data_IF_560118159499
#
_entry.id   IF_560118159499
#
_cell.length_a   1.000
_cell.length_b   1.000
_cell.length_c   1.000
_cell.angle_alpha   90.00
_cell.angle_beta   90.00
_cell.angle_gamma   90.00
#
_symmetry.space_group_name_H-M   'P 1'
#
loop_
_entity.id
_entity.type
_entity.pdbx_description
1 polymer ?
#
# COMPACT_ATOMS: atom_id res chain seq x y z
N UNK A 1 54.02 49.43 17.24
CA UNK A 1 54.13 51.21 18.54
C UNK A 1 52.72 51.54 18.14
N UNK A 2 52.00 51.37 19.13
CA UNK A 2 50.93 52.35 19.92
C UNK A 2 49.89 53.50 18.57
N UNK A 3 48.74 53.65 18.13
CA UNK A 3 47.93 53.16 19.12
C UNK A 3 46.83 54.39 18.37
N UNK A 4 45.30 53.80 18.41
CA UNK A 4 44.09 54.47 18.52
C UNK A 4 44.01 56.18 17.36
N UNK A 5 42.66 55.75 16.86
CA UNK A 5 41.45 56.56 17.37
C UNK A 5 40.40 56.70 15.96
N UNK A 6 39.19 55.89 16.01
CA UNK A 6 38.30 56.68 16.29
C UNK A 6 37.70 57.43 15.24
N UNK A 7 36.12 57.28 14.77
CA UNK A 7 34.86 57.02 15.67
C UNK A 7 33.70 56.18 15.07
N UNK A 8 32.77 55.77 15.64
CA UNK A 8 31.72 54.79 15.28
C UNK A 8 30.76 55.81 13.76
N UNK A 9 30.49 54.83 13.32
CA UNK A 9 29.54 54.68 12.28
C UNK A 9 27.74 55.32 12.55
N UNK A 10 27.42 55.97 11.32
CA UNK A 10 26.28 56.54 11.70
C UNK A 10 25.32 55.29 12.00
N UNK A 11 24.65 54.83 13.10
CA UNK A 11 23.64 53.57 13.02
C UNK A 11 22.45 53.97 12.04
N UNK A 12 22.44 53.47 11.00
CA UNK A 12 20.80 52.85 10.24
C UNK A 12 20.34 52.21 10.76
N UNK A 13 18.77 52.82 10.92
CA UNK A 13 17.67 52.33 11.85
C UNK A 13 17.14 50.84 10.32
N UNK A 14 17.60 49.80 10.48
CA UNK A 14 17.05 48.55 10.50
C UNK A 14 15.93 48.11 10.79
N UNK A 15 14.86 48.99 10.03
CA UNK A 15 13.24 48.21 10.58
C UNK A 15 13.63 46.78 9.64
N UNK A 16 13.42 45.71 11.08
CA UNK A 16 12.97 44.31 10.78
C UNK A 16 11.47 44.14 10.68
N UNK A 17 11.04 44.32 9.62
CA UNK A 17 9.40 43.33 9.43
C UNK A 17 10.17 42.22 9.72
N UNK A 18 9.35 42.07 10.84
CA UNK A 18 9.22 40.02 11.23
C UNK A 18 7.42 39.99 10.42
N UNK A 19 8.26 39.15 9.29
CA UNK A 19 7.04 38.52 8.88
C UNK A 19 6.19 37.50 9.33
N UNK A 20 5.24 37.49 9.94
CA UNK A 20 5.34 36.26 10.48
C UNK A 20 4.85 35.18 9.64
N UNK A 21 5.35 33.80 10.04
CA UNK A 21 4.99 32.87 9.30
C UNK A 21 3.60 32.28 9.07
N UNK A 22 2.42 32.97 8.43
CA UNK A 22 0.99 32.26 8.06
C UNK A 22 1.78 30.85 7.99
N UNK A 23 1.28 30.09 8.65
CA UNK A 23 1.58 28.42 8.88
C UNK A 23 0.74 28.11 7.92
N UNK A 24 1.60 27.88 6.53
CA UNK A 24 1.25 26.92 5.96
C UNK A 24 1.55 25.62 5.98
N UNK A 25 0.13 24.98 6.47
CA UNK A 25 0.02 23.38 6.20
C UNK A 25 0.44 23.14 4.86
N UNK A 26 1.64 22.72 4.41
CA UNK A 26 1.66 21.90 3.09
C UNK A 26 1.11 19.99 3.49
N UNK A 27 -0.02 20.27 2.68
CA UNK A 27 -0.61 18.62 3.03
C UNK A 27 0.24 17.98 2.47
N UNK A 28 0.24 16.27 2.76
CA UNK A 28 1.32 15.56 2.80
C UNK A 28 1.64 15.37 1.11
N UNK A 29 2.15 15.03 0.31
CA UNK A 29 2.33 14.99 -1.49
C UNK A 29 1.47 13.29 -2.00
N UNK A 30 0.57 13.84 -2.28
CA UNK A 30 -0.14 12.48 -2.74
C UNK A 30 0.46 11.47 -3.23
N UNK A 31 0.45 10.33 -2.90
CA UNK A 31 1.59 9.51 -3.42
C UNK A 31 0.40 8.44 -4.22
N UNK A 32 0.98 8.50 -5.30
CA UNK A 32 0.28 7.20 -6.08
C UNK A 32 0.44 5.94 -6.30
N UNK A 33 -0.44 5.07 -5.55
CA UNK A 33 0.29 3.97 -5.12
C UNK A 33 0.11 2.77 -6.48
N UNK A 34 0.91 2.44 -6.87
CA UNK A 34 0.62 1.39 -8.05
C UNK A 34 0.04 0.18 -7.23
N UNK A 35 -1.17 -0.47 -8.44
CA UNK A 35 -1.41 -1.80 -7.77
C UNK A 35 -0.22 -2.67 -7.88
N UNK A 36 -0.23 -3.29 -6.68
CA UNK A 36 0.92 -4.68 -6.86
C UNK A 36 0.23 -5.79 -7.66
N UNK A 37 -1.03 -5.95 -7.93
CA UNK A 37 -1.65 -7.02 -8.75
C UNK A 37 -2.79 -6.28 -9.07
N UNK A 38 -3.24 -6.89 -10.78
CA UNK A 38 -4.58 -6.69 -11.31
C UNK A 38 -5.17 -7.60 -11.79
N UNK A 39 -5.77 -7.23 -12.54
CA UNK A 39 -6.77 -8.95 -13.11
C UNK A 39 -8.14 -9.70 -12.73
N UNK A 40 -8.37 -9.50 -11.08
CA UNK A 40 -9.03 -9.98 -10.25
C UNK A 40 -10.87 -9.29 -10.41
N UNK A 41 -11.48 -10.41 -10.77
CA UNK A 41 -12.73 -10.06 -10.42
C UNK A 41 -13.30 -10.51 -9.48
N UNK A 42 -14.05 -9.26 -8.31
CA UNK A 42 -14.66 -8.90 -6.76
C UNK A 42 -13.85 -10.01 -6.01
N UNK A 43 -12.61 -10.04 -6.03
CA UNK A 43 -11.54 -10.29 -5.19
C UNK A 43 -12.58 -9.64 -3.95
N UNK A 44 -12.17 -10.92 -2.76
CA UNK A 44 -12.48 -11.57 -1.41
C UNK A 44 -11.36 -11.45 -0.87
N UNK A 45 -10.73 -12.32 -0.66
CA UNK A 45 -9.90 -12.68 0.33
C UNK A 45 -8.49 -12.58 -0.69
N UNK A 46 -7.08 -12.60 0.34
CA UNK A 46 -5.62 -12.66 0.21
C UNK A 46 -5.06 -13.07 1.22
N UNK A 47 -4.99 -14.26 0.61
CA UNK A 47 -4.08 -15.39 1.70
C UNK A 47 -3.18 -16.56 1.53
N UNK A 48 -2.16 -16.97 1.77
CA UNK A 48 -1.48 -18.41 1.66
C UNK A 48 -1.52 -19.64 2.64
N UNK A 49 -1.07 -20.67 1.68
CA UNK A 49 -1.72 -22.04 2.60
C UNK A 49 -0.79 -22.61 3.29
N UNK A 50 0.50 -21.96 4.21
CA UNK A 50 1.28 -22.03 5.27
C UNK A 50 2.47 -23.24 5.29
N UNK A 51 1.88 -23.55 3.94
CA UNK A 51 2.92 -24.75 3.51
C UNK A 51 4.47 -24.68 3.28
N UNK A 52 5.10 -22.97 3.53
CA UNK A 52 6.73 -22.63 3.27
C UNK A 52 6.77 -22.18 1.93
N UNK A 53 5.71 -22.56 0.83
CA UNK A 53 5.83 -22.37 0.14
C UNK A 53 5.71 -20.92 -0.81
N UNK A 54 5.60 -19.70 -0.05
CA UNK A 54 4.51 -18.26 0.05
C UNK A 54 3.77 -18.20 -1.01
N UNK A 55 3.49 -19.22 -1.58
CA UNK A 55 2.37 -18.63 -3.03
C UNK A 55 0.96 -18.04 -2.21
N UNK A 56 0.69 -17.04 -2.77
CA UNK A 56 -0.58 -16.31 -2.76
C UNK A 56 -1.40 -16.47 -3.69
N UNK A 57 -2.51 -16.80 -2.68
CA UNK A 57 -4.14 -17.60 -2.73
C UNK A 57 -5.01 -16.35 -3.19
N UNK A 58 -5.75 -15.76 -4.18
CA UNK A 58 -7.03 -15.02 -4.39
C UNK A 58 -7.99 -15.46 -4.48
N UNK A 59 -9.07 -15.47 -3.41
CA UNK A 59 -10.17 -15.65 -3.79
C UNK A 59 -11.59 -14.49 -4.40
N UNK A 60 -11.56 -14.85 -5.60
CA UNK A 60 -13.07 -14.60 -6.48
C UNK A 60 -14.18 -14.97 -5.84
N UNK A 61 -15.29 -14.10 -5.35
CA UNK A 61 -16.58 -14.03 -5.18
C UNK A 61 -17.29 -14.95 -6.06
N UNK A 62 -16.81 -14.88 -7.55
CA UNK A 62 -17.75 -15.81 -8.30
C UNK A 62 -16.78 -17.04 -8.45
N UNK A 63 -16.50 -17.87 -7.84
CA UNK A 63 -16.29 -18.90 -7.55
C UNK A 63 -14.44 -19.48 -8.01
N UNK A 64 -13.90 -18.51 -7.99
CA UNK A 64 -12.54 -18.72 -8.64
C UNK A 64 -11.74 -18.55 -7.63
N UNK A 65 -10.27 -19.25 -7.36
CA UNK A 65 -9.31 -19.03 -6.51
C UNK A 65 -8.03 -18.84 -7.54
N UNK A 66 -7.16 -17.89 -7.35
CA UNK A 66 -5.94 -17.83 -8.68
C UNK A 66 -4.66 -18.06 -7.29
N UNK A 67 -3.75 -18.64 -8.11
CA UNK A 67 -2.45 -18.74 -7.45
C UNK A 67 -1.45 -18.12 -7.77
N UNK A 68 -0.22 -17.29 -7.32
CA UNK A 68 0.76 -17.10 -8.03
C UNK A 68 2.01 -17.60 -6.64
N UNK A 69 3.36 -17.73 -7.51
CA UNK A 69 4.10 -18.03 -6.19
C UNK A 69 4.87 -16.85 -6.13
N UNK A 70 6.43 -16.93 -5.35
CA UNK A 70 6.00 -15.55 -4.22
C UNK A 70 6.95 -14.55 -5.63
N UNK A 71 6.60 -13.52 -5.58
CA UNK A 71 6.98 -12.46 -6.38
C UNK A 71 6.27 -11.92 -7.80
N UNK A 72 5.76 -13.16 -8.06
CA UNK A 72 4.99 -13.21 -9.53
C UNK A 72 3.38 -12.53 -9.18
N UNK A 73 3.10 -11.55 -10.18
CA UNK A 73 2.30 -10.98 -10.93
C UNK A 73 1.54 -11.80 -11.94
N UNK A 74 2.12 -12.41 -11.90
CA UNK A 74 1.15 -13.70 -13.34
C UNK A 74 0.37 -14.81 -12.12
N UNK A 75 -1.00 -14.90 -12.50
CA UNK A 75 -2.35 -15.65 -11.67
C UNK A 75 -2.48 -17.04 -12.31
N UNK A 76 -2.62 -18.24 -12.12
CA UNK A 76 -3.23 -19.31 -12.83
C UNK A 76 -4.53 -19.37 -11.50
N UNK A 77 -5.13 -20.54 -12.52
CA UNK A 77 -6.42 -20.99 -11.56
C UNK A 77 -5.43 -22.16 -10.39
N UNK A 78 -5.85 -21.99 -9.37
CA UNK A 78 -5.80 -22.78 -8.26
C UNK A 78 -7.07 -23.74 -8.75
N UNK A 79 -8.05 -23.35 -8.07
CA UNK A 79 -9.62 -24.06 -8.14
C UNK A 79 -10.87 -23.04 -8.71
N UNK A 80 -11.59 -24.03 -9.67
CA UNK A 80 -12.91 -23.40 -10.11
C UNK A 80 -13.86 -24.20 -9.74
N UNK A 81 -14.65 -23.53 -8.73
CA UNK A 81 -16.29 -23.65 -8.60
C UNK A 81 -17.66 -22.90 -9.10
N UNK A 82 -17.24 -22.53 -10.45
CA UNK A 82 -18.10 -21.35 -10.71
C UNK A 82 -19.79 -21.87 -10.72
N UNK A 83 -19.34 -23.64 -11.24
CA UNK A 83 -20.59 -23.91 -12.13
C UNK A 83 -21.66 -24.41 -10.72
N UNK A 84 -20.85 -24.08 -8.99
CA UNK A 84 -21.64 -24.46 -8.27
C UNK A 84 -21.44 -23.85 -7.26
N UNK A 85 -21.54 -22.40 -7.43
CA UNK A 85 -21.75 -20.83 -7.09
C UNK A 85 -23.16 -19.98 -7.53
N UNK A 86 -23.74 -19.23 -6.83
CA UNK A 86 -24.38 -18.24 -7.07
C UNK A 86 -23.40 -17.02 -7.21
N UNK A 87 -23.32 -15.92 -7.76
CA UNK A 87 -23.24 -14.60 -7.00
C UNK A 87 -24.41 -13.01 -7.42
N UNK A 88 -23.85 -12.25 -6.26
CA UNK A 88 -24.45 -10.96 -6.03
C UNK A 88 -24.57 -10.51 -4.97
N UNK A 89 -24.77 -9.49 -4.72
CA UNK A 89 -24.98 -9.16 -2.85
C UNK A 89 -23.65 -9.80 -2.34
N UNK A 90 -23.84 -10.69 -1.19
CA UNK A 90 -23.09 -11.12 -0.26
C UNK A 90 -22.83 -12.19 -1.08
N UNK A 91 -23.62 -13.05 -2.21
CA UNK A 91 -24.06 -14.33 -2.67
C UNK A 91 -22.49 -14.94 -3.09
N UNK A 92 -21.76 -15.93 -3.22
CA UNK A 92 -20.47 -16.47 -3.88
C UNK A 92 -19.55 -17.40 -2.93
N UNK A 93 -18.65 -17.43 -3.32
CA UNK A 93 -17.63 -18.22 -2.81
C UNK A 93 -17.36 -17.38 -1.46
N UNK A 94 -17.04 -17.42 -0.25
CA UNK A 94 -16.96 -16.24 0.92
C UNK A 94 -15.89 -16.25 1.91
N UNK A 95 -15.47 -17.26 1.29
CA UNK A 95 -13.49 -17.89 2.41
C UNK A 95 -13.15 -19.19 1.64
N UNK A 96 -12.18 -18.72 2.35
CA UNK A 96 -11.06 -20.43 1.83
C UNK A 96 -10.49 -19.88 3.31
N UNK A 97 -9.60 -21.45 3.99
CA UNK A 97 -8.90 -21.91 4.76
C UNK A 97 -7.99 -22.99 4.12
N UNK A 98 -6.57 -22.97 4.54
CA UNK A 98 -6.18 -24.24 5.02
C UNK A 98 -6.16 -24.48 5.86
N UNK A 99 -5.90 -26.18 5.63
CA UNK A 99 -6.03 -26.99 7.05
C UNK A 99 -4.30 -26.65 7.31
N UNK A 100 -3.80 -26.54 8.62
CA UNK A 100 -2.50 -26.27 9.31
C UNK A 100 -1.61 -27.54 8.95
N UNK A 101 -2.01 -28.48 8.49
CA UNK A 101 -1.57 -29.67 7.53
C UNK A 101 -1.27 -30.06 5.79
N UNK A 102 -1.75 -28.65 5.61
CA UNK A 102 -2.49 -28.87 4.11
C UNK A 102 -1.05 -29.11 3.05
N UNK A 103 0.17 -29.04 3.37
CA UNK A 103 1.19 -30.41 2.68
C UNK A 103 1.63 -31.45 2.37
N UNK A 104 0.75 -31.99 3.80
CA UNK A 104 0.49 -33.21 3.68
C UNK A 104 -0.49 -33.85 3.29
N UNK A 105 -2.20 -33.34 2.60
CA UNK A 105 -2.67 -33.78 2.41
C UNK A 105 -3.07 -34.71 0.77
#
# INVERSE_FOLDING_TARGET
>A
MKSLRSLFALSSLVVVFAVGSLGQSNPPPFRYQIPWATGFSSPLLLTHAGDGTRRTFVVERGGIIKVAPPGSTTYSIFMNITTRVLSGGERGLLGLAFHPDFENN
#
